data_IF_022902694736
#
_entry.id   IF_022902694736
#
_cell.length_a   1.000
_cell.length_b   1.000
_cell.length_c   1.000
_cell.angle_alpha   90.00
_cell.angle_beta   90.00
_cell.angle_gamma   90.00
#
_symmetry.space_group_name_H-M   'P 1'
#
loop_
_entity.id
_entity.type
_entity.pdbx_description
1 polymer ?
#
# COMPACT_ATOMS: atom_id res chain seq x y z
N UNK A 1 -12.70 -24.57 6.72
CA UNK A 1 -11.05 -25.19 7.42
C UNK A 1 -10.53 -24.20 6.50
N UNK A 2 -9.54 -23.43 6.86
CA UNK A 2 -9.05 -22.56 6.13
C UNK A 2 -7.61 -23.53 5.35
N UNK A 3 -7.52 -22.90 4.57
CA UNK A 3 -6.73 -23.54 3.48
C UNK A 3 -5.08 -23.66 4.16
N UNK A 4 -4.69 -24.70 5.09
CA UNK A 4 -3.68 -25.07 5.78
C UNK A 4 -2.14 -25.01 4.27
N UNK A 5 -3.12 -25.80 3.03
CA UNK A 5 -1.92 -25.39 1.95
C UNK A 5 -1.17 -24.10 1.65
N UNK A 6 -2.21 -23.06 1.55
CA UNK A 6 -1.62 -21.78 1.53
C UNK A 6 -1.09 -21.01 2.52
N UNK A 7 -0.96 -21.25 3.52
CA UNK A 7 -0.26 -21.22 4.93
C UNK A 7 1.48 -21.63 4.83
N UNK A 8 1.20 -22.67 4.51
CA UNK A 8 2.33 -23.83 4.30
C UNK A 8 3.24 -23.71 3.11
N UNK A 9 2.81 -23.18 2.25
CA UNK A 9 3.37 -22.62 1.18
C UNK A 9 4.09 -21.19 1.56
N UNK A 10 3.18 -20.26 2.12
CA UNK A 10 3.96 -19.14 2.42
C UNK A 10 4.94 -18.76 3.19
N UNK A 11 4.79 -19.62 4.37
CA UNK A 11 6.13 -19.98 4.95
C UNK A 11 7.06 -20.56 4.82
N UNK A 12 7.06 -21.73 3.54
CA UNK A 12 8.19 -21.99 3.02
C UNK A 12 8.64 -21.10 2.42
N UNK A 13 8.70 -20.32 1.34
CA UNK A 13 8.53 -19.19 1.02
C UNK A 13 9.52 -18.72 1.77
N UNK A 14 9.13 -17.94 2.47
CA UNK A 14 9.57 -17.12 3.89
C UNK A 14 11.00 -17.50 4.52
N UNK A 15 11.07 -19.18 4.70
CA UNK A 15 11.95 -19.56 5.42
C UNK A 15 13.49 -19.73 4.45
N UNK A 16 12.91 -19.81 2.75
CA UNK A 16 13.82 -20.11 1.79
C UNK A 16 14.86 -18.78 1.68
N UNK A 17 13.91 -17.54 1.34
CA UNK A 17 14.47 -16.31 1.24
C UNK A 17 14.73 -15.19 2.28
N UNK A 18 13.98 -15.56 3.16
CA UNK A 18 13.75 -14.60 4.45
C UNK A 18 14.87 -14.72 5.41
N UNK A 19 15.35 -15.97 5.67
CA UNK A 19 16.33 -16.37 6.84
C UNK A 19 17.79 -16.89 6.62
N UNK A 20 18.47 -17.04 7.74
CA UNK A 20 19.81 -17.82 7.15
C UNK A 20 19.67 -18.32 8.06
N UNK A 21 20.32 -20.05 7.95
CA UNK A 21 20.37 -20.84 8.77
C UNK A 21 21.55 -20.65 9.24
N UNK A 22 21.88 -20.37 11.50
CA UNK A 22 22.81 -20.84 11.64
C UNK A 22 23.40 -21.97 12.22
N UNK A 23 24.84 -22.08 12.69
CA UNK A 23 24.97 -23.51 13.55
C UNK A 23 23.75 -23.79 14.80
N UNK A 24 24.25 -24.98 14.51
CA UNK A 24 22.69 -25.48 15.91
C UNK A 24 23.28 -25.07 17.16
N UNK A 25 24.80 -24.21 17.29
CA UNK A 25 25.32 -24.45 18.85
C UNK A 25 25.52 -22.60 19.08
N UNK A 26 24.96 -22.27 18.19
CA UNK A 26 24.95 -20.79 17.99
C UNK A 26 24.77 -19.96 19.67
N UNK A 27 23.55 -20.35 20.41
CA UNK A 27 23.40 -20.14 21.33
C UNK A 27 24.32 -20.44 22.84
N UNK A 28 24.57 -21.69 22.60
CA UNK A 28 25.43 -22.05 23.61
C UNK A 28 26.75 -21.23 23.49
N UNK A 29 27.30 -21.09 22.01
CA UNK A 29 28.39 -20.53 22.19
C UNK A 29 28.39 -18.72 22.30
N UNK A 30 27.43 -18.09 22.08
CA UNK A 30 27.28 -16.78 22.49
C UNK A 30 26.55 -16.44 23.93
N UNK A 31 26.36 -17.06 24.72
CA UNK A 31 25.72 -17.31 25.39
C UNK A 31 24.26 -16.82 25.94
N UNK A 32 23.62 -16.75 24.86
CA UNK A 32 22.52 -16.26 24.62
C UNK A 32 21.44 -17.41 24.76
N UNK A 33 19.85 -17.19 24.74
CA UNK A 33 18.61 -18.19 24.94
C UNK A 33 17.96 -17.60 23.99
N UNK A 34 16.88 -18.59 23.10
CA UNK A 34 15.99 -18.07 22.47
C UNK A 34 14.99 -17.24 22.71
N UNK A 35 14.68 -15.91 22.23
CA UNK A 35 13.72 -15.42 22.76
C UNK A 35 12.76 -15.25 23.07
N UNK A 36 11.90 -16.90 22.20
CA UNK A 36 10.35 -17.68 22.41
C UNK A 36 10.19 -18.41 23.17
N UNK A 37 11.47 -19.23 23.01
CA UNK A 37 11.51 -20.24 23.98
C UNK A 37 12.14 -20.26 25.72
N UNK A 38 12.80 -19.75 25.26
CA UNK A 38 14.18 -19.42 26.90
C UNK A 38 14.70 -21.04 26.87
N UNK A 39 14.79 -20.68 25.57
CA UNK A 39 16.26 -22.31 25.64
C UNK A 39 17.36 -21.95 24.51
N UNK A 40 18.55 -22.36 24.87
CA UNK A 40 19.70 -22.22 24.31
C UNK A 40 20.02 -24.08 23.47
N UNK A 41 19.51 -24.63 24.19
CA UNK A 41 19.79 -26.16 22.97
C UNK A 41 19.17 -26.61 22.21
N UNK A 42 17.50 -26.85 22.34
CA UNK A 42 16.41 -27.32 21.70
C UNK A 42 15.51 -26.72 22.29
N UNK A 43 14.39 -26.22 20.94
CA UNK A 43 13.33 -25.52 20.90
C UNK A 43 12.42 -26.41 21.79
N UNK A 44 11.56 -26.19 22.95
CA UNK A 44 10.64 -26.83 23.60
C UNK A 44 9.66 -26.92 23.01
N UNK A 45 8.79 -27.81 21.97
CA UNK A 45 7.80 -27.66 20.89
C UNK A 45 6.70 -28.26 22.19
N UNK A 46 6.45 -26.79 22.65
CA UNK A 46 5.05 -26.84 23.81
C UNK A 46 3.55 -27.43 22.60
N UNK A 47 3.67 -28.57 22.14
CA UNK A 47 2.26 -28.77 21.62
C UNK A 47 1.56 -29.00 20.76
N UNK A 48 1.97 -27.89 19.79
CA UNK A 48 1.58 -27.47 18.59
C UNK A 48 2.71 -27.89 17.38
N UNK A 49 1.56 -28.57 16.75
CA UNK A 49 2.33 -28.42 15.04
C UNK A 49 2.58 -29.94 14.62
N UNK A 50 1.93 -31.51 14.20
CA UNK A 50 2.33 -32.65 13.72
C UNK A 50 2.91 -32.08 12.35
N UNK A 51 2.58 -31.21 11.70
CA UNK A 51 3.18 -30.65 10.38
C UNK A 51 5.28 -30.13 10.26
N UNK A 52 5.26 -30.13 11.61
CA UNK A 52 6.19 -29.58 11.75
C UNK A 52 7.99 -30.13 12.06
N UNK A 53 7.33 -31.91 11.79
CA UNK A 53 7.91 -33.50 12.15
C UNK A 53 9.18 -32.58 10.68
N UNK A 54 9.89 -32.18 10.44
CA UNK A 54 10.89 -32.40 9.62
C UNK A 54 11.63 -31.16 9.63
N UNK A 55 11.51 -30.02 10.79
CA UNK A 55 12.40 -29.16 11.36
C UNK A 55 13.13 -29.62 12.33
N UNK A 56 14.04 -29.82 12.49
CA UNK A 56 15.26 -29.73 13.52
C UNK A 56 15.04 -28.73 14.66
N UNK A 57 14.95 -29.98 15.87
CA UNK A 57 14.49 -28.51 17.26
C UNK A 57 15.67 -28.04 17.38
N UNK A 58 16.74 -28.53 16.95
CA UNK A 58 17.92 -27.61 17.37
C UNK A 58 18.80 -26.81 16.31
N UNK A 59 18.04 -26.73 14.90
CA UNK A 59 17.71 -25.81 13.63
C UNK A 59 17.54 -24.52 14.52
N UNK A 60 19.08 -23.52 14.46
CA UNK A 60 18.25 -21.95 14.56
C UNK A 60 18.72 -21.11 13.26
N UNK A 61 17.71 -20.36 13.00
CA UNK A 61 17.90 -19.23 12.28
C UNK A 61 18.05 -17.77 12.41
N UNK A 62 18.42 -16.87 11.71
CA UNK A 62 18.66 -15.65 11.73
C UNK A 62 17.70 -15.06 10.54
N UNK A 63 16.81 -13.58 10.92
CA UNK A 63 16.14 -13.18 10.26
C UNK A 63 16.89 -12.10 9.01
N UNK A 64 16.67 -12.34 7.71
CA UNK A 64 17.38 -10.79 6.98
C UNK A 64 16.45 -9.45 7.06
N UNK A 65 15.12 -9.94 7.08
CA UNK A 65 14.39 -9.18 7.00
C UNK A 65 14.07 -7.85 8.12
N UNK A 66 14.33 -8.12 9.39
CA UNK A 66 14.24 -7.47 10.49
C UNK A 66 15.46 -6.12 10.28
N UNK A 67 14.90 -4.81 10.90
CA UNK A 67 16.11 -3.60 10.88
C UNK A 67 17.44 -4.02 11.12
N UNK A 68 17.46 -4.84 12.66
CA UNK A 68 18.20 -5.70 12.93
C UNK A 68 17.87 -6.77 13.41
N UNK A 69 19.15 -7.83 12.71
CA UNK A 69 18.73 -8.99 12.53
C UNK A 69 18.54 -9.76 13.88
N UNK A 70 17.19 -10.62 14.08
CA UNK A 70 16.81 -11.51 14.93
C UNK A 70 17.19 -12.97 14.97
N UNK A 71 17.07 -13.78 16.23
CA UNK A 71 17.94 -15.07 15.97
C UNK A 71 16.79 -16.10 17.15
N UNK A 72 16.40 -17.04 16.18
CA UNK A 72 15.17 -17.67 16.67
C UNK A 72 15.89 -19.03 16.39
N UNK A 73 15.26 -20.10 16.72
CA UNK A 73 15.10 -21.61 16.71
C UNK A 73 14.02 -21.48 15.86
N UNK A 74 14.21 -22.26 14.58
CA UNK A 74 13.68 -22.24 13.33
C UNK A 74 12.10 -22.59 13.66
N UNK A 75 12.37 -24.27 14.98
CA UNK A 75 10.96 -24.39 14.64
C UNK A 75 9.71 -23.33 15.95
N UNK A 76 10.65 -22.91 16.90
CA UNK A 76 9.46 -21.63 17.34
C UNK A 76 9.58 -20.10 16.72
N UNK A 77 10.24 -19.86 15.84
CA UNK A 77 9.89 -19.14 14.58
C UNK A 77 8.63 -19.70 14.10
N UNK A 78 8.42 -21.21 13.28
CA UNK A 78 7.85 -21.17 12.37
C UNK A 78 6.91 -21.71 13.00
N UNK A 79 6.35 -22.17 13.91
CA UNK A 79 5.17 -22.33 15.28
C UNK A 79 4.40 -20.84 15.45
N UNK A 80 5.23 -19.71 15.81
CA UNK A 80 4.83 -18.47 15.87
C UNK A 80 4.05 -17.95 14.30
N UNK A 81 4.94 -18.14 13.62
CA UNK A 81 4.02 -17.51 12.36
C UNK A 81 3.11 -18.13 12.00
N UNK A 82 2.89 -19.30 12.01
CA UNK A 82 1.62 -20.23 11.60
C UNK A 82 0.91 -19.93 12.24
N UNK A 83 0.46 -19.62 14.13
CA UNK A 83 -0.10 -19.27 14.79
C UNK A 83 -1.17 -17.87 14.57
N UNK A 84 0.16 -16.93 14.19
CA UNK A 84 -0.30 -15.51 13.53
C UNK A 84 -1.35 -16.14 12.10
N UNK A 85 -0.82 -16.57 11.40
CA UNK A 85 -1.82 -16.58 9.96
C UNK A 85 -2.91 -17.33 10.15
N UNK A 86 -3.04 -18.39 11.01
CA UNK A 86 -4.10 -19.27 11.12
C UNK A 86 -5.27 -18.41 12.11
N UNK A 87 -4.80 -17.01 12.68
CA UNK A 87 -5.70 -16.12 13.34
C UNK A 87 -5.85 -14.83 11.98
N UNK A 88 -5.62 -15.36 11.07
CA UNK A 88 -5.92 -14.26 9.87
C UNK A 88 -4.96 -12.86 10.42
N UNK A 89 -4.21 -12.76 10.94
CA UNK A 89 -3.38 -11.93 11.65
C UNK A 89 -2.32 -11.55 10.93
N UNK A 90 -1.42 -10.78 10.33
CA UNK A 90 0.01 -10.85 9.70
C UNK A 90 1.11 -11.87 10.74
N UNK A 91 1.95 -12.61 9.92
CA UNK A 91 3.17 -13.18 10.32
C UNK A 91 4.13 -11.84 10.67
N UNK A 92 4.26 -11.90 12.20
CA UNK A 92 5.54 -10.70 12.38
C UNK A 92 6.30 -11.26 13.13
N UNK A 93 7.72 -10.69 13.08
CA UNK A 93 8.96 -11.05 14.10
C UNK A 93 8.53 -10.72 15.38
N UNK A 94 8.56 -12.02 16.39
CA UNK A 94 8.31 -12.19 17.51
C UNK A 94 8.72 -10.83 18.66
N UNK A 95 10.06 -9.89 17.64
CA UNK A 95 10.74 -9.45 18.67
C UNK A 95 10.84 -7.86 18.26
N UNK A 96 10.79 -7.51 17.14
CA UNK A 96 10.55 -6.60 16.66
C UNK A 96 8.94 -6.00 16.10
N UNK A 97 8.13 -7.21 15.80
CA UNK A 97 7.27 -6.96 15.23
C UNK A 97 7.06 -6.66 13.43
N UNK A 98 8.41 -6.61 12.74
CA UNK A 98 8.30 -6.55 11.54
C UNK A 98 7.36 -7.35 10.78
N UNK A 99 6.61 -7.34 9.66
CA UNK A 99 5.80 -7.85 9.33
C UNK A 99 6.64 -8.71 8.75
N UNK A 100 6.46 -10.27 7.86
CA UNK A 100 7.32 -11.06 6.99
C UNK A 100 6.80 -11.74 6.22
N UNK A 101 5.20 -12.07 6.33
CA UNK A 101 3.90 -12.64 5.57
C UNK A 101 2.60 -11.82 5.83
N UNK A 102 1.81 -11.04 4.95
CA UNK A 102 0.76 -10.20 5.13
C UNK A 102 -0.48 -11.68 4.90
N UNK A 103 -1.17 -10.83 6.37
CA UNK A 103 -2.74 -11.76 6.30
C UNK A 103 -3.35 -11.66 4.73
N UNK A 104 -4.23 -12.79 4.01
CA UNK A 104 -5.23 -12.55 3.24
C UNK A 104 -6.15 -10.71 3.49
N UNK A 105 -6.45 -10.55 4.55
CA UNK A 105 -7.05 -9.93 4.59
C UNK A 105 -6.04 -8.60 4.58
N UNK A 106 -4.95 -8.16 5.11
CA UNK A 106 -3.93 -7.59 4.84
C UNK A 106 -3.71 -7.33 3.38
N UNK A 107 -3.36 -8.53 2.68
CA UNK A 107 -3.04 -8.25 1.31
C UNK A 107 -4.07 -7.37 0.56
N UNK A 108 -5.39 -8.06 0.57
CA UNK A 108 -6.50 -7.59 0.03
C UNK A 108 -6.95 -6.10 -0.16
N UNK A 109 -6.12 -5.58 1.47
CA UNK A 109 -6.45 -4.13 2.04
C UNK A 109 -5.32 -3.13 1.12
N UNK A 110 -4.32 -3.73 1.19
CA UNK A 110 -3.33 -3.36 0.28
C UNK A 110 -3.18 -3.14 -0.99
N UNK A 111 -3.84 -4.56 -2.09
CA UNK A 111 -4.13 -4.30 -3.12
C UNK A 111 -5.71 -3.38 -3.14
N UNK A 112 -6.87 -3.06 -2.79
CA UNK A 112 -7.36 -1.90 -2.26
C UNK A 112 -6.89 -0.51 -2.59
N UNK A 113 -5.58 -0.57 -1.49
CA UNK A 113 -5.27 0.99 -1.62
C UNK A 113 -4.03 0.98 -2.68
N UNK A 114 -3.53 -0.01 -3.37
CA UNK A 114 -2.69 0.23 -4.94
C UNK A 114 -3.94 0.60 -5.84
N UNK A 115 -4.94 0.35 -5.79
CA UNK A 115 -6.07 0.82 -6.79
C UNK A 115 -6.12 2.01 -6.56
N UNK A 116 -7.00 2.52 -5.69
CA UNK A 116 -7.26 3.39 -5.41
C UNK A 116 -6.29 4.92 -5.82
N UNK A 117 -4.56 4.57 -5.51
CA UNK A 117 -3.76 5.17 -5.53
C UNK A 117 -3.49 5.90 -7.47
N UNK A 118 -3.64 4.31 -7.98
CA UNK A 118 -3.72 4.67 -9.66
C UNK A 118 -4.77 5.14 -9.60
N UNK A 119 -5.82 5.15 -9.19
CA UNK A 119 -6.89 5.70 -9.86
C UNK A 119 -7.03 7.23 -9.56
N UNK A 120 -6.27 7.62 -8.34
CA UNK A 120 -6.36 9.13 -7.95
C UNK A 120 -5.19 9.50 -8.74
N UNK A 121 -4.38 8.96 -9.37
CA UNK A 121 -3.06 9.38 -10.48
C UNK A 121 -3.42 9.73 -11.33
N UNK A 122 -4.79 8.82 -12.01
CA UNK A 122 -5.20 9.27 -13.06
C UNK A 122 -6.11 10.54 -12.91
N UNK A 123 -7.13 10.52 -12.04
CA UNK A 123 -7.58 11.74 -11.90
C UNK A 123 -7.22 13.00 -11.97
N UNK A 124 -5.63 13.29 -11.21
CA UNK A 124 -5.17 14.07 -10.93
C UNK A 124 -4.67 14.66 -12.38
N UNK A 125 -4.48 13.96 -13.48
CA UNK A 125 -3.76 13.67 -14.63
C UNK A 125 -4.66 14.64 -15.64
N UNK A 126 -6.54 14.47 -15.16
CA UNK A 126 -7.47 14.55 -16.43
C UNK A 126 -7.40 16.07 -15.80
N UNK A 127 -7.71 16.36 -14.09
CA UNK A 127 -7.72 17.66 -13.76
C UNK A 127 -6.98 18.54 -14.23
N UNK A 128 -5.48 18.17 -14.54
CA UNK A 128 -4.51 18.90 -15.08
C UNK A 128 -4.77 19.74 -16.24
N UNK A 129 -5.03 18.52 -16.86
CA UNK A 129 -5.73 18.61 -18.93
C UNK A 129 -6.77 19.40 -19.00
N UNK A 130 -7.38 19.21 -18.09
CA UNK A 130 -9.25 20.19 -17.93
C UNK A 130 -8.56 22.03 -17.58
N UNK A 131 -7.56 21.76 -16.62
CA UNK A 131 -7.19 23.26 -16.16
C UNK A 131 -6.59 23.98 -17.86
N UNK A 132 -5.53 23.44 -18.04
CA UNK A 132 -5.06 23.49 -19.12
C UNK A 132 -5.77 24.08 -20.41
N UNK A 133 -7.01 23.50 -20.70
CA UNK A 133 -8.31 23.49 -21.60
C UNK A 133 -8.58 24.95 -21.16
N UNK A 134 -9.04 24.79 -19.84
CA UNK A 134 -9.70 26.38 -19.47
C UNK A 134 -8.96 27.37 -19.47
N UNK A 135 -7.19 27.37 -19.44
CA UNK A 135 -6.83 28.70 -19.68
C UNK A 135 -6.87 29.05 -21.36
N UNK A 136 -6.69 27.69 -21.80
CA UNK A 136 -6.89 28.07 -23.91
C UNK A 136 -8.38 28.57 -24.18
N UNK A 137 -9.40 28.24 -23.35
CA UNK A 137 -10.90 29.23 -23.21
C UNK A 137 -10.43 30.70 -23.00
N UNK A 138 -10.00 30.87 -21.84
CA UNK A 138 -9.81 32.07 -21.08
C UNK A 138 -8.94 32.88 -22.52
N UNK A 139 -8.01 32.29 -22.90
CA UNK A 139 -7.20 32.96 -23.55
C UNK A 139 -7.99 33.80 -24.87
N UNK A 140 -8.50 32.92 -25.53
CA UNK A 140 -9.80 32.46 -26.96
C UNK A 140 -10.65 34.20 -26.21
N UNK A 141 -11.50 33.85 -25.20
CA UNK A 141 -12.38 34.99 -24.72
C UNK A 141 -11.82 36.58 -24.77
N UNK A 142 -10.11 36.65 -24.15
CA UNK A 142 -9.51 37.60 -24.15
C UNK A 142 -9.22 38.41 -26.05
N UNK A 143 -8.95 37.15 -26.58
CA UNK A 143 -8.66 37.60 -28.08
C UNK A 143 -9.82 37.78 -28.82
N UNK A 144 -10.79 37.09 -28.05
CA UNK A 144 -12.33 37.57 -29.11
C UNK A 144 -12.56 38.91 -28.72
N UNK A 145 -12.90 39.10 -27.47
CA UNK A 145 -13.53 40.71 -26.99
C UNK A 145 -11.90 41.72 -27.23
N UNK A 146 -10.83 41.47 -27.84
CA UNK A 146 -9.79 42.27 -28.24
C UNK A 146 -10.27 42.70 -29.81
N UNK A 147 -10.72 41.83 -30.67
CA UNK A 147 -10.83 41.84 -32.24
C UNK A 147 -12.63 42.64 -32.14
N UNK A 148 -13.39 42.64 -30.95
CA UNK A 148 -14.43 43.15 -30.78
C UNK A 148 -14.47 44.51 -30.79
N UNK A 149 -13.69 44.75 -30.13
CA UNK A 149 -13.37 46.30 -29.47
C UNK A 149 -12.53 46.79 -30.45
N UNK A 150 -11.76 46.61 -31.34
CA UNK A 150 -10.75 46.94 -32.44
C UNK A 150 -11.95 46.53 -33.91
N UNK A 151 -12.87 46.13 -33.90
CA UNK A 151 -13.88 45.91 -35.08
C UNK A 151 -14.27 47.53 -35.74
N UNK A 152 -14.52 47.53 -36.49
CA UNK A 152 -15.18 48.81 -37.11
C UNK A 152 -16.88 48.36 -38.19
N UNK A 153 -17.11 47.04 -38.14
CA UNK A 153 -17.99 46.77 -38.97
C UNK A 153 -19.26 45.53 -37.15
N UNK A 154 -20.01 46.41 -37.25
CA UNK A 154 -21.53 46.19 -36.64
C UNK A 154 -21.87 44.58 -36.51
N UNK A 155 -21.85 44.00 -37.39
CA UNK A 155 -21.92 42.44 -38.46
C UNK A 155 -20.99 41.55 -37.50
N UNK A 156 -19.44 41.84 -37.70
CA UNK A 156 -18.38 41.21 -37.27
C UNK A 156 -18.55 41.35 -35.93
N UNK A 157 -18.68 42.88 -35.15
CA UNK A 157 -19.19 42.74 -33.75
C UNK A 157 -20.14 41.96 -33.17
N UNK A 158 -21.08 41.75 -33.67
CA UNK A 158 -22.23 40.67 -33.09
C UNK A 158 -21.79 39.17 -32.93
N UNK A 159 -21.11 38.67 -33.98
CA UNK A 159 -20.58 37.46 -34.47
C UNK A 159 -18.93 37.21 -33.72
N UNK A 160 -18.54 38.47 -33.02
CA UNK A 160 -17.12 38.06 -31.89
C UNK A 160 -17.95 38.11 -30.23
N UNK A 161 -19.13 39.18 -30.43
CA UNK A 161 -19.88 38.91 -29.11
C UNK A 161 -20.42 37.54 -28.67
N UNK A 162 -20.93 37.25 -29.68
CA UNK A 162 -21.64 36.02 -29.57
C UNK A 162 -20.89 35.14 -29.59
N UNK A 163 -19.71 34.41 -29.94
CA UNK A 163 -18.99 33.73 -29.73
C UNK A 163 -18.15 33.85 -28.38
N UNK A 164 -18.10 35.01 -27.83
CA UNK A 164 -17.01 35.31 -26.26
C UNK A 164 -18.34 34.79 -25.64
N UNK A 165 -19.34 34.88 -25.76
CA UNK A 165 -20.70 34.30 -24.90
C UNK A 165 -20.78 33.17 -25.02
N UNK A 166 -20.56 32.08 -26.08
CA UNK A 166 -20.39 31.10 -26.13
C UNK A 166 -19.31 30.17 -25.05
N UNK A 167 -17.92 30.95 -25.38
CA UNK A 167 -16.85 30.90 -24.87
C UNK A 167 -17.27 30.94 -23.05
N UNK A 168 -17.39 32.09 -22.90
CA UNK A 168 -17.75 32.14 -21.37
C UNK A 168 -19.03 30.97 -20.66
N UNK A 169 -19.98 30.70 -21.69
CA UNK A 169 -20.53 29.32 -20.85
C UNK A 169 -19.33 28.34 -21.13
N UNK A 170 -19.16 27.97 -21.62
CA UNK A 170 -18.15 26.70 -21.64
C UNK A 170 -17.54 26.75 -20.51
N UNK A 171 -16.27 27.59 -20.39
CA UNK A 171 -15.42 28.12 -19.42
C UNK A 171 -15.94 27.95 -18.16
N UNK A 172 -17.70 28.02 -17.52
CA UNK A 172 -17.83 28.01 -16.80
C UNK A 172 -18.55 26.58 -15.95
N UNK A 173 -18.98 25.97 -17.41
CA UNK A 173 -19.41 24.70 -16.83
C UNK A 173 -18.40 23.53 -16.63
N UNK A 174 -16.80 23.98 -17.17
CA UNK A 174 -15.88 23.56 -17.47
C UNK A 174 -15.35 23.75 -15.90
N UNK A 175 -15.19 25.12 -15.93
CA UNK A 175 -14.78 25.05 -13.98
C UNK A 175 -15.66 24.74 -12.76
N UNK A 176 -16.96 24.32 -12.91
CA UNK A 176 -17.82 23.46 -12.28
C UNK A 176 -17.70 22.24 -11.87
N UNK A 177 -17.37 21.38 -13.31
CA UNK A 177 -17.02 20.15 -13.18
C UNK A 177 -15.55 19.94 -12.58
N UNK A 178 -15.02 20.89 -12.74
CA UNK A 178 -13.28 20.30 -12.27
C UNK A 178 -13.52 20.83 -11.11
N UNK A 179 -14.33 21.74 -10.73
CA UNK A 179 -14.30 22.09 -8.82
C UNK A 179 -15.08 20.42 -8.16
N UNK A 180 -16.02 20.33 -8.89
CA UNK A 180 -16.03 18.72 -8.29
C UNK A 180 -15.65 17.91 -8.42
N UNK A 181 -14.44 17.75 -9.35
CA UNK A 181 -14.01 16.28 -9.48
C UNK A 181 -12.53 16.50 -8.81
N UNK A 182 -12.45 17.85 -8.15
CA UNK A 182 -11.55 18.12 -6.92
C UNK A 182 -11.95 17.88 -5.66
N UNK A 183 -13.23 18.02 -5.15
CA UNK A 183 -13.79 17.80 -4.39
C UNK A 183 -13.70 16.52 -4.00
N UNK A 184 -13.77 15.68 -5.07
CA UNK A 184 -14.51 13.88 -4.62
C UNK A 184 -13.03 13.57 -4.70
N UNK A 185 -11.78 14.00 -5.20
CA UNK A 185 -10.22 13.69 -5.17
C UNK A 185 -10.02 13.91 -3.82
N UNK A 186 -10.29 14.76 -3.33
CA UNK A 186 -9.97 15.49 -1.75
C UNK A 186 -10.91 14.45 -0.90
N UNK A 187 -11.94 13.57 -1.21
CA UNK A 187 -12.68 12.86 0.09
C UNK A 187 -12.21 11.40 -0.46
N UNK A 188 -11.80 11.12 -1.91
CA UNK A 188 -10.72 10.02 -1.76
C UNK A 188 -9.47 9.73 -1.12
N UNK A 189 -8.72 10.57 -1.50
CA UNK A 189 -7.45 10.67 -0.67
C UNK A 189 -7.66 10.73 1.06
N UNK A 190 -8.59 11.43 1.36
CA UNK A 190 -8.81 11.16 2.69
C UNK A 190 -9.11 10.06 3.42
N UNK A 191 -9.86 9.63 2.35
CA UNK A 191 -10.52 7.92 2.90
C UNK A 191 -9.31 7.04 3.02
N UNK A 192 -8.55 7.02 1.72
CA UNK A 192 -7.46 6.33 1.81
C UNK A 192 -6.15 6.44 2.51
N UNK A 193 -5.87 7.73 2.96
CA UNK A 193 -5.21 8.12 4.55
C UNK A 193 -5.99 7.19 5.96
N UNK A 194 -6.75 7.31 5.88
CA UNK A 194 -7.39 6.51 6.89
C UNK A 194 -6.95 5.15 6.72
N UNK A 195 -7.17 4.62 6.14
CA UNK A 195 -6.87 2.98 5.39
C UNK A 195 -5.99 2.72 5.79
N UNK A 196 -4.83 3.69 5.20
CA UNK A 196 -3.58 3.52 5.26
C UNK A 196 -3.14 3.59 6.93
N UNK A 197 -3.44 4.55 7.74
CA UNK A 197 -3.90 4.88 8.90
C UNK A 197 -4.35 3.43 10.17
N UNK A 198 -5.32 3.16 9.61
CA UNK A 198 -5.53 1.66 9.94
C UNK A 198 -4.87 0.19 9.79
N UNK A 199 -4.05 0.44 8.78
CA UNK A 199 -3.12 -0.71 8.08
C UNK A 199 -2.00 -0.46 9.01
N UNK A 200 -1.39 0.91 9.29
CA UNK A 200 -0.02 0.51 10.30
C UNK A 200 -0.75 1.12 12.01
N UNK A 201 -2.18 1.45 12.18
CA UNK A 201 -2.51 0.44 13.68
C UNK A 201 -2.54 -0.77 14.09
N UNK A 202 -2.98 -1.40 12.90
CA UNK A 202 -2.72 -2.72 13.55
C UNK A 202 -1.38 -4.01 13.40
N UNK A 203 -0.26 -2.77 13.45
CA UNK A 203 1.27 -2.79 13.68
C UNK A 203 1.26 -2.48 15.35
#
# INVERSE_FOLDING_TARGET
MPDDTATGLSLSMFFYESVDDLQEDYYVVHGKECDICGCDEEADPSNIVNQSSSISSRAIVQTKTCLSPHVFHKLCLYVWLHTKLHKDEDATCPMCRTKFILSAQSKELYTYLELLQSLVERYNTVIEESLLQMDRIADKIKQAKQEEDDSTDDIRKLELSNIRRALTTAQRTATTTNDLAQQDLAQFSGAMRRIAAIIAMSD
#
